data_IF_050509652411
#
_entry.id   IF_050509652411
#
_cell.length_a   1.000
_cell.length_b   1.000
_cell.length_c   1.000
_cell.angle_alpha   90.00
_cell.angle_beta   90.00
_cell.angle_gamma   90.00
#
_symmetry.space_group_name_H-M   'P 1'
#
loop_
_entity.id
_entity.type
_entity.pdbx_description
1 polymer ?
#
# COMPACT_ATOMS: atom_id res chain seq x y z
N UNK A 1 14.53 -6.19 1.34
CA UNK A 1 14.63 -7.71 1.21
C UNK A 1 13.20 -8.23 0.92
N UNK A 2 13.07 -9.36 0.29
CA UNK A 2 11.32 -10.15 -0.31
C UNK A 2 11.62 -10.88 0.82
N UNK A 3 10.19 -11.53 1.18
CA UNK A 3 9.84 -12.24 2.62
C UNK A 3 10.56 -13.56 2.30
N UNK A 4 10.96 -14.14 3.34
CA UNK A 4 11.70 -15.16 3.58
C UNK A 4 10.97 -16.36 4.23
N UNK A 5 9.34 -16.65 3.64
CA UNK A 5 8.45 -17.23 4.16
C UNK A 5 8.24 -18.25 2.65
N UNK A 6 7.80 -19.49 2.70
CA UNK A 6 7.62 -20.38 2.07
C UNK A 6 5.84 -20.62 1.79
N UNK A 7 5.18 -19.49 2.78
CA UNK A 7 3.34 -19.61 3.18
C UNK A 7 3.10 -18.80 1.82
N UNK A 8 2.59 -19.13 1.35
CA UNK A 8 1.77 -18.88 -0.15
C UNK A 8 1.24 -17.33 0.17
N UNK A 9 0.71 -16.29 -0.33
CA UNK A 9 -0.04 -15.41 -0.29
C UNK A 9 -1.31 -15.79 -0.32
N UNK A 10 -2.30 -14.76 0.49
CA UNK A 10 -3.75 -15.01 0.72
C UNK A 10 -4.58 -14.30 -1.06
N UNK A 11 -5.14 -14.83 -2.02
CA UNK A 11 -5.46 -14.44 -3.31
C UNK A 11 -6.07 -13.04 -3.29
N UNK A 12 -5.83 -12.22 -3.82
CA UNK A 12 -6.24 -10.61 -3.59
C UNK A 12 -7.68 -10.72 -4.18
N UNK A 13 -8.39 -12.01 -4.37
CA UNK A 13 -9.24 -11.90 -4.65
C UNK A 13 -9.85 -13.60 -4.59
N UNK A 14 -11.08 -13.79 -3.83
CA UNK A 14 -11.39 -15.35 -3.28
C UNK A 14 -13.00 -15.13 -3.74
N UNK A 15 -13.34 -16.36 -3.96
CA UNK A 15 -15.04 -16.71 -3.96
C UNK A 15 -15.22 -17.17 -2.96
N UNK A 16 -16.37 -16.27 -2.22
CA UNK A 16 -16.96 -17.35 -1.19
C UNK A 16 -17.41 -18.94 -1.36
N UNK A 17 -16.93 -19.55 0.01
CA UNK A 17 -17.07 -20.95 -0.78
C UNK A 17 -19.18 -20.87 0.09
N UNK A 18 -19.66 -22.02 -0.62
CA UNK A 18 -20.88 -22.46 -0.69
C UNK A 18 -21.10 -22.72 1.18
N UNK A 19 -22.30 -22.23 1.42
CA UNK A 19 -23.06 -22.14 2.98
C UNK A 19 -22.93 -23.57 3.12
N UNK A 20 -22.22 -23.60 4.53
CA UNK A 20 -22.34 -25.16 5.66
C UNK A 20 -20.49 -26.02 4.84
N UNK A 21 -19.79 -25.15 3.98
CA UNK A 21 -18.54 -25.57 3.81
C UNK A 21 -17.51 -24.68 4.39
N UNK A 22 -16.30 -25.54 4.44
CA UNK A 22 -15.17 -24.27 5.25
C UNK A 22 -14.90 -23.34 3.85
N UNK A 23 -14.50 -22.22 4.53
CA UNK A 23 -13.93 -21.46 4.09
C UNK A 23 -12.37 -20.95 4.57
N UNK A 24 -11.33 -21.58 3.65
CA UNK A 24 -10.18 -21.18 3.95
C UNK A 24 -9.47 -19.84 4.18
N UNK A 25 -10.43 -18.62 3.43
CA UNK A 25 -10.35 -16.98 2.89
C UNK A 25 -11.11 -16.80 3.77
N UNK A 26 -12.22 -16.87 5.12
CA UNK A 26 -13.49 -16.37 5.49
C UNK A 26 -13.20 -14.93 5.77
N UNK A 27 -14.40 -13.89 5.08
CA UNK A 27 -14.23 -12.81 5.27
C UNK A 27 -15.59 -11.83 5.01
N UNK A 28 -15.91 -11.07 5.73
CA UNK A 28 -17.12 -10.38 6.11
C UNK A 28 -17.14 -9.40 4.21
N UNK A 29 -18.27 -9.68 3.70
CA UNK A 29 -18.29 -8.43 3.02
C UNK A 29 -18.44 -6.78 3.53
N UNK A 30 -17.59 -5.94 3.14
CA UNK A 30 -18.30 -4.53 3.25
C UNK A 30 -18.91 -3.95 2.13
N UNK A 31 -19.61 -4.30 1.21
CA UNK A 31 -19.69 -3.27 0.05
C UNK A 31 -18.73 -3.10 -1.31
N UNK A 32 -19.69 -2.98 -1.94
CA UNK A 32 -18.81 -2.45 -3.49
C UNK A 32 -18.39 -1.27 -3.23
N UNK A 33 -16.66 -1.07 -4.17
CA UNK A 33 -15.72 0.05 -4.10
C UNK A 33 -15.59 0.48 -2.68
N UNK A 34 -14.98 -0.09 -1.82
CA UNK A 34 -14.62 0.33 -0.58
C UNK A 34 -13.19 -0.29 -0.58
N UNK A 35 -12.98 -0.98 -1.18
CA UNK A 35 -11.58 -1.72 -1.75
C UNK A 35 -10.78 -1.39 -3.00
N UNK A 36 -10.10 -1.04 -3.05
CA UNK A 36 -9.33 -1.14 -4.30
C UNK A 36 -7.98 -1.49 -4.39
N UNK A 37 -7.71 -2.30 -5.40
CA UNK A 37 -6.66 -3.38 -5.98
C UNK A 37 -5.32 -2.40 -7.02
N UNK A 38 -4.63 -2.44 -6.24
CA UNK A 38 -3.25 -2.00 -7.38
C UNK A 38 -3.14 -0.48 -7.47
N UNK A 39 -1.97 -0.53 -7.82
CA UNK A 39 -1.25 1.02 -7.78
C UNK A 39 -2.00 1.88 -8.20
N UNK A 40 -2.73 1.56 -9.11
CA UNK A 40 -3.57 2.40 -10.42
C UNK A 40 -4.72 3.06 -10.09
N UNK A 41 -5.43 2.39 -9.22
CA UNK A 41 -6.70 3.02 -8.28
C UNK A 41 -6.14 3.45 -6.68
N UNK A 42 -5.23 2.88 -6.37
CA UNK A 42 -4.76 4.23 -5.29
C UNK A 42 -4.32 5.66 -5.64
N UNK A 43 -3.24 5.33 -6.47
CA UNK A 43 -3.22 6.80 -7.67
C UNK A 43 -4.03 7.58 -7.66
N UNK A 44 -5.17 7.02 -8.44
CA UNK A 44 -6.07 7.75 -8.74
C UNK A 44 -6.88 8.35 -7.15
N UNK A 45 -6.94 7.28 -6.55
CA UNK A 45 -7.87 7.90 -4.59
C UNK A 45 -6.62 9.24 -4.15
N UNK A 46 -5.17 9.15 -4.55
CA UNK A 46 -4.36 10.22 -3.73
C UNK A 46 -4.30 11.42 -4.65
N UNK A 47 -4.38 11.24 -5.98
CA UNK A 47 -5.02 12.43 -6.89
C UNK A 47 -6.05 13.47 -6.57
N UNK A 48 -7.12 12.96 -6.16
CA UNK A 48 -7.65 13.79 -5.49
C UNK A 48 -7.59 14.86 -4.47
N UNK A 49 -6.54 14.52 -4.15
CA UNK A 49 -6.39 15.62 -2.83
C UNK A 49 -4.71 16.24 -3.05
N UNK A 50 -4.81 17.45 -2.05
CA UNK A 50 -3.32 18.09 -3.05
C UNK A 50 -2.41 17.39 -2.25
N UNK A 51 -2.66 17.51 -1.01
CA UNK A 51 -1.72 16.61 -0.07
C UNK A 51 -2.13 15.57 0.54
N UNK A 52 -1.17 14.28 0.71
CA UNK A 52 -1.18 13.38 1.24
C UNK A 52 0.11 12.84 1.74
N UNK A 53 -0.38 12.26 3.09
CA UNK A 53 1.11 11.67 4.10
C UNK A 53 0.38 10.19 4.32
N UNK A 54 1.38 9.61 3.92
CA UNK A 54 1.11 8.03 3.86
C UNK A 54 2.44 7.19 4.99
N UNK A 55 1.80 6.70 6.32
CA UNK A 55 2.75 6.32 7.55
C UNK A 55 2.13 4.60 7.61
N UNK A 56 2.90 4.10 7.97
CA UNK A 56 3.11 2.32 8.07
C UNK A 56 4.49 1.90 8.37
N UNK A 57 4.55 0.66 8.80
CA UNK A 57 5.09 -0.19 9.17
C UNK A 57 6.52 -0.31 8.64
N UNK A 58 7.66 -0.50 9.37
CA UNK A 58 8.89 -0.29 8.78
C UNK A 58 9.37 -1.11 8.14
N UNK A 59 8.55 -2.29 7.94
CA UNK A 59 8.70 -3.30 6.71
C UNK A 59 7.81 -3.36 5.64
N UNK A 60 7.45 -2.33 5.26
CA UNK A 60 6.60 -1.69 3.92
C UNK A 60 7.66 -1.36 3.22
N UNK A 61 7.34 -2.04 1.87
CA UNK A 61 8.50 -1.78 0.64
C UNK A 61 9.07 -0.34 -0.07
N UNK A 62 9.02 0.64 1.40
CA UNK A 62 8.83 2.17 0.66
C UNK A 62 9.14 2.28 -0.65
N UNK A 63 10.64 2.32 -0.81
CA UNK A 63 10.91 3.10 -2.52
C UNK A 63 10.48 2.01 -3.03
N UNK A 64 9.81 1.12 -3.05
CA UNK A 64 9.15 0.50 -4.48
C UNK A 64 7.23 0.93 -4.65
N UNK A 65 6.97 0.87 -3.15
CA UNK A 65 5.30 1.99 -2.87
C UNK A 65 5.73 3.29 -3.90
N UNK A 66 6.89 4.12 -3.39
CA UNK A 66 7.28 5.35 -3.84
C UNK A 66 7.02 5.30 -5.52
N UNK A 67 7.97 4.80 -5.77
CA UNK A 67 8.30 4.23 -7.17
C UNK A 67 6.81 3.79 -8.11
N UNK A 68 6.13 3.13 -7.35
CA UNK A 68 5.31 2.38 -8.26
C UNK A 68 4.05 3.55 -8.57
N UNK A 69 3.64 4.13 -7.25
CA UNK A 69 2.47 5.26 -6.99
C UNK A 69 3.33 6.29 -8.09
N UNK A 70 4.39 6.87 -7.93
CA UNK A 70 5.26 7.92 -8.57
C UNK A 70 5.05 7.62 -10.60
N UNK A 71 5.20 6.75 -10.76
CA UNK A 71 5.17 6.03 -12.28
C UNK A 71 3.75 5.99 -12.73
N UNK A 72 2.56 5.98 -11.67
CA UNK A 72 1.24 5.87 -12.23
C UNK A 72 0.48 7.23 -11.76
N UNK A 73 0.95 7.75 -10.67
CA UNK A 73 0.73 9.45 -10.67
C UNK A 73 0.96 10.28 -11.90
N UNK A 74 2.53 10.05 -12.52
CA UNK A 74 2.84 10.38 -13.80
C UNK A 74 2.02 9.93 -15.14
N UNK A 75 1.51 8.42 -15.19
CA UNK A 75 0.66 8.13 -15.76
C UNK A 75 -0.85 8.89 -16.02
N UNK A 76 -1.21 9.48 -15.05
CA UNK A 76 -2.44 10.30 -15.01
C UNK A 76 -2.19 11.58 -14.71
N UNK A 77 -1.36 12.12 -15.69
CA UNK A 77 -0.66 13.63 -15.68
C UNK A 77 -0.35 14.23 -14.74
N UNK A 78 -0.90 14.07 -13.25
CA UNK A 78 -0.13 13.76 -12.05
C UNK A 78 1.39 14.15 -11.68
N UNK A 79 1.73 15.99 -11.24
CA UNK A 79 2.72 16.06 -10.60
C UNK A 79 3.11 15.97 -9.64
N UNK A 80 3.81 15.08 -8.42
CA UNK A 80 3.60 14.76 -7.14
C UNK A 80 5.26 15.31 -6.85
N UNK A 81 5.06 16.14 -5.89
CA UNK A 81 6.60 16.19 -5.01
C UNK A 81 6.16 15.28 -3.91
N UNK A 82 7.86 14.32 -4.02
CA UNK A 82 7.96 13.77 -2.16
C UNK A 82 8.57 13.95 -1.61
N UNK A 83 8.64 14.00 -0.10
CA UNK A 83 9.27 14.07 1.42
C UNK A 83 9.21 13.01 1.71
N UNK A 84 10.40 12.43 1.82
CA UNK A 84 10.66 11.50 2.69
C UNK A 84 10.92 12.27 4.57
N UNK A 85 10.22 11.74 4.90
CA UNK A 85 10.19 11.89 6.80
C UNK A 85 11.74 11.42 7.13
N UNK A 86 12.43 10.50 6.36
CA UNK A 86 13.39 10.41 7.15
C UNK A 86 14.49 11.43 6.32
N UNK A 87 14.51 12.18 6.09
CA UNK A 87 15.25 13.61 5.43
C UNK A 87 15.38 15.08 6.59
N UNK A 88 14.06 14.35 7.76
CA UNK A 88 13.31 15.31 8.36
C UNK A 88 13.64 14.54 10.05
N UNK A 89 13.90 13.76 10.29
CA UNK A 89 14.70 13.16 10.91
C UNK A 89 16.08 13.41 11.78
N UNK A 90 16.25 13.58 13.21
CA UNK A 90 17.78 13.78 13.06
C UNK A 90 18.55 12.30 13.33
N UNK A 91 19.83 12.58 12.67
CA UNK A 91 20.39 11.28 12.22
C UNK A 91 20.78 10.64 13.71
N UNK A 92 20.91 9.15 13.51
CA UNK A 92 20.98 8.36 14.50
C UNK A 92 21.40 8.65 15.65
N UNK A 93 23.12 9.12 15.14
CA UNK A 93 24.01 9.37 16.41
C UNK A 93 23.86 10.49 17.30
N UNK A 94 22.69 11.54 16.77
CA UNK A 94 22.73 12.57 17.32
C UNK A 94 21.69 12.79 18.30
N UNK A 95 20.89 11.29 17.95
CA UNK A 95 19.95 10.90 18.93
C UNK A 95 19.95 11.19 20.58
N UNK A 96 20.98 10.06 20.84
CA UNK A 96 21.37 10.06 22.54
C UNK A 96 22.68 10.95 22.72
N UNK A 97 22.97 11.97 21.98
CA UNK A 97 24.16 12.75 22.42
C UNK A 97 24.19 13.65 23.44
#
# INVERSE_FOLDING_TARGET
MKRKTTQELIPAHHQPTQAGQYDIYPAFPIGDGKIGVGYEVLAAALAQHERVVIDGYGGVFWDELQAELARELQRQGVAATWLDMRDALLPEAEIDA
#
